data_IF_621284069654
#
_entry.id   IF_621284069654
#
_cell.length_a   1.000
_cell.length_b   1.000
_cell.length_c   1.000
_cell.angle_alpha   90.00
_cell.angle_beta   90.00
_cell.angle_gamma   90.00
#
_symmetry.space_group_name_H-M   'P 1'
#
loop_
_entity.id
_entity.type
_entity.pdbx_description
1 polymer ?
#
# COMPACT_ATOMS: atom_id res chain seq x y z
N UNK A 1 -2.30 50.82 -1.72
CA UNK A 1 -2.80 49.73 -1.64
C UNK A 1 -3.39 49.71 -0.10
N UNK A 2 -3.88 49.22 0.66
CA UNK A 2 -4.32 49.19 2.20
C UNK A 2 -3.20 48.34 2.69
N UNK A 3 -2.27 48.54 3.69
CA UNK A 3 -1.33 47.48 4.38
C UNK A 3 -2.03 46.10 4.79
N UNK A 4 -3.85 46.21 5.77
CA UNK A 4 -4.34 45.22 5.82
C UNK A 4 -4.81 44.43 4.96
N UNK A 5 -4.97 44.94 3.89
CA UNK A 5 -5.39 44.30 2.58
C UNK A 5 -4.77 43.34 2.11
N UNK A 6 -3.15 43.96 2.06
CA UNK A 6 -2.15 42.99 1.72
C UNK A 6 -1.74 41.64 2.54
N UNK A 7 -1.52 41.85 4.06
CA UNK A 7 -1.24 40.95 4.75
C UNK A 7 -2.74 39.90 4.59
N UNK A 8 -3.92 39.96 4.44
CA UNK A 8 -4.89 39.41 3.96
C UNK A 8 -4.88 38.52 2.85
N UNK A 9 -4.13 39.07 1.98
CA UNK A 9 -3.97 38.55 0.87
C UNK A 9 -2.76 37.18 0.54
N UNK A 10 -1.90 37.40 1.70
CA UNK A 10 -0.32 36.36 1.79
C UNK A 10 -1.08 35.43 3.13
N UNK A 11 -2.54 35.39 3.70
CA UNK A 11 -2.50 34.21 4.83
C UNK A 11 -3.50 33.87 4.04
N UNK A 12 -4.37 34.36 2.82
CA UNK A 12 -5.01 33.54 1.72
C UNK A 12 -4.61 32.32 0.96
N UNK A 13 -2.95 32.91 0.41
CA UNK A 13 -2.21 32.47 -0.25
C UNK A 13 -1.45 31.38 0.24
N UNK A 14 -1.35 31.53 1.40
CA UNK A 14 -0.34 30.55 1.96
C UNK A 14 -1.56 29.46 2.79
N UNK A 15 -2.49 29.23 2.54
CA UNK A 15 -3.72 28.13 3.02
C UNK A 15 -4.08 27.41 1.69
N UNK A 16 -4.26 28.25 0.46
CA UNK A 16 -4.11 27.66 -0.27
C UNK A 16 -2.84 26.93 -1.02
N UNK A 17 -1.71 26.91 -0.71
CA UNK A 17 -0.45 26.45 -1.43
C UNK A 17 -0.28 24.99 0.28
N UNK A 18 -1.34 24.69 1.39
CA UNK A 18 -1.45 24.01 2.05
C UNK A 18 -2.54 23.01 1.97
N UNK A 19 -2.81 23.09 0.60
CA UNK A 19 -4.42 22.49 0.58
C UNK A 19 -3.82 21.01 -0.10
N UNK A 20 -3.42 19.88 0.31
CA UNK A 20 -2.83 18.81 -0.18
C UNK A 20 -4.32 17.89 -0.18
N UNK A 21 -4.68 17.61 -1.58
CA UNK A 21 -6.03 16.40 -1.62
C UNK A 21 -4.95 15.23 -2.23
N UNK A 22 -5.15 14.33 -1.07
CA UNK A 22 -4.91 12.92 -1.40
C UNK A 22 -5.37 11.88 -1.46
N UNK A 23 -5.35 10.44 -2.11
CA UNK A 23 -6.33 9.59 -2.07
C UNK A 23 -5.77 8.28 -2.21
N UNK A 24 -6.78 7.61 -1.94
CA UNK A 24 -6.24 6.05 -1.75
C UNK A 24 -6.74 5.02 -2.43
N UNK A 25 -5.49 4.62 -3.21
CA UNK A 25 -6.02 3.70 -4.08
C UNK A 25 -5.33 2.13 -3.66
N UNK A 26 -6.24 1.25 -4.41
CA UNK A 26 -5.62 0.25 -3.88
C UNK A 26 -3.71 -0.55 -4.72
N UNK A 27 -2.77 -0.90 -3.94
CA UNK A 27 -1.87 -0.81 -4.24
C UNK A 27 -1.67 -2.09 -5.30
N UNK A 28 -2.04 -2.89 -5.51
CA UNK A 28 -2.04 -4.19 -5.76
C UNK A 28 -3.80 -4.47 -6.94
N UNK A 29 -4.11 -4.18 -7.54
CA UNK A 29 -5.56 -3.90 -7.92
C UNK A 29 -5.70 -5.49 -8.63
N UNK A 30 -5.15 -6.02 -9.23
CA UNK A 30 -4.91 -7.43 -9.84
C UNK A 30 -4.78 -8.63 -8.65
N UNK A 31 -4.98 -8.20 -7.80
CA UNK A 31 -4.85 -9.56 -6.74
C UNK A 31 -6.00 -9.19 -5.70
N UNK A 32 -6.86 -10.29 -5.22
CA UNK A 32 -7.23 -10.51 -3.94
C UNK A 32 -6.41 -11.50 -3.10
N UNK A 33 -6.38 -11.30 -1.86
CA UNK A 33 -5.95 -12.05 -0.41
C UNK A 33 -6.93 -12.69 0.36
N UNK A 34 -7.14 -13.61 0.92
CA UNK A 34 -7.86 -14.46 1.98
C UNK A 34 -6.99 -13.94 3.31
N UNK A 35 -7.80 -13.22 4.32
CA UNK A 35 -7.43 -13.51 5.66
C UNK A 35 -6.05 -13.35 5.38
N UNK A 36 -5.48 -11.67 4.87
CA UNK A 36 -3.85 -11.28 4.88
C UNK A 36 -3.83 -11.41 6.79
N UNK A 37 -3.02 -11.93 7.09
CA UNK A 37 -2.21 -11.38 8.51
C UNK A 37 -0.65 -11.11 8.67
N UNK A 38 -0.23 -10.86 7.76
CA UNK A 38 1.30 -10.05 7.26
C UNK A 38 1.48 -9.80 5.50
N UNK A 39 2.55 -9.18 5.35
CA UNK A 39 3.11 -8.60 4.12
C UNK A 39 4.59 -8.46 4.85
N UNK A 40 5.64 -8.78 3.86
CA UNK A 40 7.02 -8.42 4.46
C UNK A 40 8.01 -8.77 2.72
N UNK A 41 8.80 -8.14 2.93
CA UNK A 41 9.98 -7.73 2.15
C UNK A 41 10.91 -8.71 2.08
N UNK A 42 11.40 -9.54 0.73
CA UNK A 42 12.36 -10.73 0.84
C UNK A 42 13.73 -10.06 1.95
N UNK A 43 14.18 -8.76 1.95
CA UNK A 43 15.09 -8.27 2.70
C UNK A 43 16.70 -8.35 1.60
N UNK A 44 16.56 -9.36 0.41
CA UNK A 44 17.55 -9.78 -0.62
C UNK A 44 18.33 -8.95 -1.72
N UNK A 45 17.12 -7.98 -1.74
CA UNK A 45 17.21 -6.88 -3.08
C UNK A 45 17.07 -7.49 -4.09
N UNK A 46 15.49 -8.82 -4.07
CA UNK A 46 14.87 -9.48 -4.71
C UNK A 46 13.94 -8.26 -5.62
N UNK A 47 13.29 -6.97 -4.60
CA UNK A 47 12.35 -6.23 -4.78
C UNK A 47 10.87 -6.98 -4.46
N UNK A 48 10.98 -8.48 -3.96
CA UNK A 48 10.17 -9.52 -4.03
C UNK A 48 9.58 -9.10 -2.55
N UNK A 49 7.85 -9.01 -2.88
CA UNK A 49 7.09 -9.06 -1.28
C UNK A 49 6.15 -10.47 -1.22
N UNK A 50 6.61 -10.79 -0.13
CA UNK A 50 5.45 -12.12 0.87
C UNK A 50 4.05 -11.41 1.34
N UNK A 51 3.22 -11.94 1.01
CA UNK A 51 1.51 -11.84 1.41
C UNK A 51 1.52 -13.38 2.29
N UNK A 52 0.87 -13.26 3.36
CA UNK A 52 1.21 -14.36 4.52
C UNK A 52 -0.66 -14.27 4.58
N UNK A 53 -1.30 -15.09 4.18
CA UNK A 53 -2.44 -15.74 4.29
C UNK A 53 -3.18 -16.49 5.72
N UNK A 54 -4.02 -16.26 6.21
CA UNK A 54 -4.35 -17.05 7.28
C UNK A 54 -4.81 -18.50 7.04
N UNK A 55 -5.22 -18.52 5.94
CA UNK A 55 -5.64 -20.16 5.64
C UNK A 55 -4.11 -21.20 5.37
N UNK A 56 -2.89 -20.54 5.32
CA UNK A 56 -1.75 -21.11 5.60
C UNK A 56 -0.86 -21.59 3.82
N UNK A 57 -1.35 -20.16 3.51
CA UNK A 57 -0.57 -19.88 2.59
C UNK A 57 0.43 -18.67 2.26
N UNK A 58 1.35 -18.71 1.37
CA UNK A 58 2.47 -17.60 1.14
C UNK A 58 2.13 -17.00 -0.07
N UNK A 59 2.51 -15.90 -0.67
CA UNK A 59 2.07 -15.70 -1.83
C UNK A 59 3.33 -14.98 -2.03
N UNK A 60 4.12 -14.89 -3.24
CA UNK A 60 5.74 -13.99 -3.64
C UNK A 60 5.02 -12.76 -4.85
N UNK A 61 5.59 -12.23 -4.87
CA UNK A 61 5.19 -11.46 -6.27
C UNK A 61 5.93 -9.97 -6.24
N UNK A 62 6.45 -9.13 -7.49
CA UNK A 62 7.78 -8.54 -7.22
C UNK A 62 6.37 -7.27 -7.05
N UNK A 63 7.42 -5.81 -6.20
CA UNK A 63 6.92 -4.82 -5.68
C UNK A 63 6.29 -3.74 -6.56
N UNK A 64 5.46 -4.33 -7.88
CA UNK A 64 5.24 -3.71 -8.86
C UNK A 64 3.37 -3.38 -8.84
N UNK A 65 2.85 -1.98 -8.59
CA UNK A 65 1.63 -2.09 -8.46
C UNK A 65 0.86 -2.64 -9.58
N UNK A 66 1.23 -2.35 -10.96
CA UNK A 66 1.21 -3.50 -12.29
C UNK A 66 1.43 -4.81 -12.58
N UNK A 67 1.67 -4.87 -11.24
CA UNK A 67 2.08 -6.84 -11.50
C UNK A 67 0.63 -7.66 -11.92
N UNK A 68 0.53 -8.60 -12.30
CA UNK A 68 -0.48 -9.03 -12.74
C UNK A 68 0.15 -11.04 -12.33
N UNK A 69 1.13 -11.09 -12.11
CA UNK A 69 1.48 -12.26 -11.95
C UNK A 69 1.63 -12.47 -10.11
N UNK A 70 1.78 -13.89 -9.62
CA UNK A 70 1.72 -13.75 -8.40
C UNK A 70 2.20 -15.72 -8.17
N UNK A 71 3.42 -15.78 -7.65
CA UNK A 71 3.81 -17.70 -6.97
C UNK A 71 3.39 -17.49 -6.19
N UNK A 72 3.34 -18.95 -5.40
CA UNK A 72 2.59 -19.42 -4.35
C UNK A 72 4.58 -19.80 -3.92
N UNK A 73 4.90 -19.26 -2.78
CA UNK A 73 6.44 -19.03 -1.36
C UNK A 73 6.25 -20.56 -1.08
N UNK A 74 4.63 -20.97 -0.34
CA UNK A 74 4.53 -21.86 0.50
C UNK A 74 3.03 -22.22 0.48
N UNK A 75 2.95 -23.74 1.10
CA UNK A 75 1.63 -24.13 0.93
C UNK A 75 1.32 -25.25 1.94
N UNK A 76 0.61 -24.74 3.40
CA UNK A 76 0.85 -25.20 4.10
C UNK A 76 -0.71 -25.67 5.00
N UNK A 77 -2.03 -25.85 4.10
CA UNK A 77 -2.73 -25.34 4.65
C UNK A 77 -3.38 -26.53 5.61
N UNK A 78 -3.37 -27.60 5.60
CA UNK A 78 -3.68 -29.23 6.40
C UNK A 78 -2.85 -29.17 7.69
N UNK A 79 -1.87 -28.04 8.12
CA UNK A 79 -1.36 -28.28 9.48
C UNK A 79 -1.41 -26.77 10.17
N UNK A 80 -2.51 -25.50 9.51
CA UNK A 80 -2.55 -24.24 9.78
C UNK A 80 -4.26 -24.26 10.36
N UNK A 81 -4.85 -23.93 11.42
CA UNK A 81 -6.03 -23.92 12.12
C UNK A 81 -6.11 -22.49 11.42
N UNK A 82 -6.88 -22.49 10.78
CA UNK A 82 -7.79 -21.20 10.32
C UNK A 82 -8.98 -21.09 10.89
N UNK A 83 -9.51 -21.75 11.13
CA UNK A 83 -11.27 -21.64 11.80
C UNK A 83 -11.26 -20.99 13.59
#
# INVERSE_FOLDING_TARGET
>A
MNRKLLILTQFIFWGMLYAQDYTVENAFPAFTFTNPVGIESAGDGSNLLFVIEQPGRIYTFENDPNVSERYIFLDIPDIVNDT
#
